data_IF_669681101921
#
_entry.id   IF_669681101921
#
_cell.length_a   1.000
_cell.length_b   1.000
_cell.length_c   1.000
_cell.angle_alpha   90.00
_cell.angle_beta   90.00
_cell.angle_gamma   90.00
#
_symmetry.space_group_name_H-M   'P 1'
#
loop_
_entity.id
_entity.type
_entity.pdbx_description
1 polymer ?
#
# COMPACT_ATOMS: atom_id res chain seq x y z
N UNK A 1 -51.75 47.33 49.86
CA UNK A 1 -50.26 46.47 50.50
C UNK A 1 -50.14 45.65 50.66
N UNK A 2 -49.57 44.57 49.68
CA UNK A 2 -49.68 42.92 50.02
C UNK A 2 -48.24 42.53 49.35
N UNK A 3 -47.44 42.35 50.33
CA UNK A 3 -46.18 41.63 50.03
C UNK A 3 -46.52 40.37 49.18
N UNK A 4 -45.91 39.72 48.01
CA UNK A 4 -45.31 38.76 47.18
C UNK A 4 -44.50 38.31 48.05
N UNK A 5 -44.67 36.50 48.37
CA UNK A 5 -43.89 35.84 48.93
C UNK A 5 -42.33 35.11 47.60
N UNK A 6 -41.09 35.70 47.63
CA UNK A 6 -40.06 35.28 47.04
C UNK A 6 -39.94 34.38 47.50
N UNK A 7 -39.85 33.28 47.28
CA UNK A 7 -39.89 31.80 47.37
C UNK A 7 -39.26 30.52 46.24
N UNK A 8 -38.09 30.83 45.68
CA UNK A 8 -36.94 30.67 44.93
C UNK A 8 -35.99 30.07 46.04
N UNK A 9 -36.22 28.96 46.36
CA UNK A 9 -34.94 28.05 47.12
C UNK A 9 -33.53 28.38 46.47
N UNK A 10 -32.66 28.43 47.02
CA UNK A 10 -31.21 28.06 46.06
C UNK A 10 -31.24 26.81 45.86
N UNK A 11 -31.22 26.19 44.65
CA UNK A 11 -30.68 24.88 44.26
C UNK A 11 -28.79 24.72 45.15
N UNK A 12 -29.08 23.86 45.55
CA UNK A 12 -28.15 23.98 46.31
C UNK A 12 -26.72 23.25 45.43
N UNK A 13 -25.42 24.30 45.65
CA UNK A 13 -24.69 24.83 44.70
C UNK A 13 -23.75 23.13 44.57
N UNK A 14 -23.44 22.00 45.58
CA UNK A 14 -22.75 21.09 45.47
C UNK A 14 -23.87 20.08 44.63
N UNK A 15 -25.02 20.18 45.13
CA UNK A 15 -25.95 19.07 44.06
C UNK A 15 -25.38 19.31 42.42
N UNK A 16 -25.46 20.28 41.97
CA UNK A 16 -25.34 20.92 40.99
C UNK A 16 -23.79 20.57 40.14
N UNK A 17 -22.99 20.73 41.28
CA UNK A 17 -21.38 20.20 40.86
C UNK A 17 -21.42 18.99 41.02
N UNK A 18 -22.39 17.60 41.52
CA UNK A 18 -21.82 16.28 41.57
C UNK A 18 -22.75 16.38 40.30
N UNK A 19 -23.60 16.68 39.69
CA UNK A 19 -23.76 16.40 38.83
C UNK A 19 -23.17 16.86 37.26
N UNK A 20 -22.53 18.03 37.14
CA UNK A 20 -21.85 17.93 36.20
C UNK A 20 -20.64 17.33 36.31
N UNK A 21 -19.80 16.82 37.73
CA UNK A 21 -18.99 16.07 37.36
C UNK A 21 -19.67 14.35 36.97
N UNK A 22 -20.55 13.80 37.29
CA UNK A 22 -20.68 12.96 36.30
C UNK A 22 -21.40 13.19 35.20
N UNK A 23 -22.03 14.56 34.77
CA UNK A 23 -21.50 14.50 33.01
C UNK A 23 -20.68 14.23 32.41
N UNK A 24 -19.46 15.11 33.01
CA UNK A 24 -17.66 15.18 32.82
C UNK A 24 -17.54 14.20 32.46
N UNK A 25 -17.56 12.70 33.63
CA UNK A 25 -17.27 11.67 33.25
C UNK A 25 -17.68 10.65 32.10
N UNK A 26 -19.20 10.97 31.90
CA UNK A 26 -19.68 10.39 31.36
C UNK A 26 -19.75 10.45 30.00
N UNK A 27 -19.41 11.85 29.67
CA UNK A 27 -18.77 12.80 28.48
C UNK A 27 -17.33 12.19 28.61
N UNK A 28 -16.51 12.01 29.12
CA UNK A 28 -15.39 11.41 29.08
C UNK A 28 -14.95 9.56 28.76
N UNK A 29 -16.31 9.04 29.39
CA UNK A 29 -16.12 7.78 28.84
C UNK A 29 -16.79 7.17 27.62
N UNK A 30 -18.22 8.03 27.32
CA UNK A 30 -18.61 8.51 25.96
C UNK A 30 -17.39 8.98 25.16
N UNK A 31 -16.64 10.12 25.35
CA UNK A 31 -15.17 10.62 23.96
C UNK A 31 -14.17 9.63 24.18
N UNK A 32 -14.40 8.77 24.97
CA UNK A 32 -13.31 7.74 24.44
C UNK A 32 -11.60 8.44 24.74
N UNK A 33 -11.65 9.32 25.78
CA UNK A 33 -10.41 10.35 25.58
C UNK A 33 -9.01 9.42 26.83
N UNK A 34 -9.09 8.69 26.12
CA UNK A 34 -7.44 8.12 26.24
C UNK A 34 -6.91 8.40 25.00
N UNK A 35 -6.06 9.31 25.04
CA UNK A 35 -4.94 9.50 23.89
C UNK A 35 -4.57 8.58 23.39
N UNK A 36 -4.69 7.89 22.24
CA UNK A 36 -4.58 6.98 21.48
C UNK A 36 -2.98 6.64 21.91
N UNK A 37 -2.85 5.27 22.09
CA UNK A 37 -1.33 4.91 22.50
C UNK A 37 -0.13 5.44 21.47
N UNK A 38 0.71 6.01 21.74
CA UNK A 38 1.91 6.59 21.32
C UNK A 38 2.55 5.61 20.21
N UNK A 39 2.69 6.13 18.89
CA UNK A 39 3.24 4.70 18.40
C UNK A 39 4.91 4.95 18.49
N UNK A 40 5.17 3.59 18.85
CA UNK A 40 6.49 3.09 18.60
C UNK A 40 7.24 2.86 17.61
N UNK A 41 7.33 3.84 17.09
CA UNK A 41 8.66 3.80 15.19
C UNK A 41 9.96 3.53 15.73
N UNK A 42 10.06 2.46 16.62
CA UNK A 42 11.36 1.88 16.62
C UNK A 42 11.10 0.18 16.83
N UNK A 43 10.11 0.35 17.10
CA UNK A 43 9.39 -0.99 16.48
C UNK A 43 9.55 -2.29 15.88
N UNK A 44 9.87 -1.63 14.53
CA UNK A 44 9.79 -1.86 13.41
C UNK A 44 9.96 -1.05 11.87
N UNK A 45 10.74 -1.71 11.05
CA UNK A 45 10.73 -1.06 9.49
C UNK A 45 9.75 -0.65 8.99
N UNK A 46 8.58 -1.45 9.48
CA UNK A 46 7.20 -1.28 8.73
C UNK A 46 6.09 -1.42 9.45
N UNK A 47 5.28 -1.12 8.73
CA UNK A 47 4.02 -0.41 9.76
C UNK A 47 2.42 -0.59 9.04
N UNK A 48 1.44 -1.13 9.90
CA UNK A 48 0.33 -1.10 8.74
C UNK A 48 -0.85 0.35 9.82
N UNK A 49 -0.75 1.05 8.80
CA UNK A 49 -2.02 1.91 8.82
C UNK A 49 -3.62 1.42 9.86
N UNK A 50 -4.29 1.93 11.31
CA UNK A 50 -4.93 1.45 11.49
C UNK A 50 -6.21 1.98 11.28
N UNK A 51 -5.62 3.72 11.33
CA UNK A 51 -6.68 4.88 11.78
C UNK A 51 -6.94 5.24 13.04
N UNK A 52 -7.27 6.56 13.23
CA UNK A 52 -7.64 6.92 14.39
C UNK A 52 -9.11 6.36 15.05
N UNK A 53 -9.44 5.11 15.41
CA UNK A 53 -11.12 4.58 15.24
C UNK A 53 -11.32 5.33 16.59
N UNK A 54 -12.62 5.55 16.53
CA UNK A 54 -13.17 5.64 17.86
C UNK A 54 -13.26 4.87 18.72
N UNK A 55 -12.47 4.59 19.95
CA UNK A 55 -12.82 3.72 21.00
C UNK A 55 -11.07 2.87 20.61
N UNK A 56 -10.70 2.80 20.25
CA UNK A 56 -8.91 2.34 19.89
C UNK A 56 -7.94 2.69 21.13
N UNK A 57 -8.04 1.86 21.77
CA UNK A 57 -7.06 1.50 22.61
C UNK A 57 -5.44 1.82 22.32
N UNK A 58 -5.42 1.63 20.86
CA UNK A 58 -3.98 1.22 19.91
C UNK A 58 -3.78 1.92 19.33
N UNK A 59 -2.43 1.89 19.03
CA UNK A 59 -1.72 3.45 18.17
C UNK A 59 -2.55 3.26 17.03
N UNK A 60 -2.27 4.41 16.14
CA UNK A 60 -2.95 4.21 14.43
C UNK A 60 -1.88 3.64 13.56
N UNK A 61 -0.34 3.10 14.09
CA UNK A 61 -0.02 2.25 13.29
C UNK A 61 0.56 1.34 14.34
N UNK A 62 0.35 0.07 13.59
CA UNK A 62 0.93 -1.22 13.96
C UNK A 62 2.28 -1.30 13.24
N UNK A 63 2.87 -1.98 14.25
CA UNK A 63 4.03 -2.38 13.82
C UNK A 63 3.98 -3.87 13.15
N UNK A 64 4.74 -4.04 12.04
CA UNK A 64 4.80 -5.06 11.29
C UNK A 64 6.12 -6.28 11.91
N UNK A 65 6.15 -6.93 12.38
CA UNK A 65 7.14 -8.00 12.85
C UNK A 65 7.70 -8.19 12.18
N UNK A 66 7.49 -9.18 11.19
CA UNK A 66 8.52 -9.62 10.34
C UNK A 66 7.49 -9.42 8.96
N UNK A 67 7.93 -8.20 8.23
CA UNK A 67 8.02 -8.33 6.59
C UNK A 67 8.53 -9.02 5.97
N UNK A 68 7.47 -9.21 5.15
CA UNK A 68 7.50 -9.96 4.01
C UNK A 68 8.72 -9.33 2.68
N UNK A 69 10.47 -9.34 3.26
CA UNK A 69 11.18 -8.66 2.43
C UNK A 69 12.03 -9.37 1.03
N UNK A 70 12.56 -8.74 0.29
CA UNK A 70 12.73 -9.62 -0.96
C UNK A 70 14.27 -8.93 -1.42
N UNK A 71 15.08 -9.15 -1.73
CA UNK A 71 16.78 -8.46 -2.73
C UNK A 71 16.08 -8.33 -3.94
N UNK A 72 16.86 -7.18 -4.51
CA UNK A 72 16.77 -7.14 -6.08
C UNK A 72 17.43 -7.50 -6.70
N UNK A 73 18.23 -8.61 -6.40
CA UNK A 73 18.53 -9.84 -7.10
C UNK A 73 17.67 -10.85 -7.12
N UNK A 74 16.94 -11.33 -6.40
CA UNK A 74 15.78 -12.39 -6.31
C UNK A 74 14.97 -11.75 -7.29
N UNK A 75 14.71 -10.40 -7.88
CA UNK A 75 13.61 -10.17 -8.43
C UNK A 75 14.17 -11.14 -10.16
N UNK A 76 13.08 -11.12 -10.76
CA UNK A 76 13.53 -11.55 -12.66
C UNK A 76 12.25 -10.98 -13.35
N UNK A 77 12.98 -10.70 -14.15
CA UNK A 77 12.50 -10.30 -15.51
C UNK A 77 11.82 -8.92 -15.60
N UNK A 78 12.48 -8.08 -14.23
CA UNK A 78 11.60 -6.42 -13.91
C UNK A 78 12.94 -5.82 -14.02
N UNK A 79 14.40 -5.87 -13.98
CA UNK A 79 15.46 -5.44 -13.85
C UNK A 79 15.50 -3.84 -14.34
N UNK A 80 14.64 -3.28 -15.37
CA UNK A 80 14.80 -1.84 -15.68
C UNK A 80 13.72 -1.56 -14.91
N UNK A 81 12.35 -1.95 -14.14
CA UNK A 81 11.36 -1.33 -13.33
C UNK A 81 11.63 -1.06 -12.05
N UNK A 82 13.14 -2.28 -11.96
CA UNK A 82 13.42 -2.10 -10.43
C UNK A 82 14.70 -1.10 -10.54
N UNK A 83 15.57 -1.05 -11.36
CA UNK A 83 16.40 0.34 -11.35
C UNK A 83 15.79 1.59 -10.78
N UNK A 84 14.47 1.56 -11.55
CA UNK A 84 14.10 3.26 -11.67
C UNK A 84 13.56 3.33 -10.84
N UNK A 85 12.95 2.52 -9.85
CA UNK A 85 12.14 2.75 -8.24
C UNK A 85 13.33 2.52 -7.49
N UNK A 86 14.22 1.59 -7.66
CA UNK A 86 15.84 1.62 -6.53
C UNK A 86 16.10 2.58 -6.97
N UNK A 87 16.20 3.94 -7.81
CA UNK A 87 17.23 4.67 -8.18
C UNK A 87 16.64 6.19 -7.16
N UNK A 88 15.63 6.22 -7.30
CA UNK A 88 14.72 6.98 -7.01
C UNK A 88 14.19 7.04 -5.44
N UNK A 89 13.97 6.01 -5.13
CA UNK A 89 14.15 5.18 -3.57
C UNK A 89 15.79 5.82 -2.74
N UNK A 90 16.52 5.78 -3.26
CA UNK A 90 18.05 5.91 -3.23
C UNK A 90 18.14 7.71 -2.68
N UNK A 91 17.81 8.60 -3.95
CA UNK A 91 17.77 9.42 -3.91
C UNK A 91 16.85 10.34 -2.84
N UNK A 92 15.60 9.63 -2.54
CA UNK A 92 14.92 9.94 -1.36
C UNK A 92 15.26 10.30 0.01
N UNK A 93 16.18 8.48 0.21
CA UNK A 93 16.96 8.34 1.20
C UNK A 93 18.15 9.32 1.75
N UNK A 94 18.39 9.84 0.18
CA UNK A 94 19.64 10.45 0.34
C UNK A 94 19.21 11.88 1.17
N UNK A 95 17.68 12.41 0.70
CA UNK A 95 17.60 13.79 1.02
C UNK A 95 17.34 14.44 -0.53
N UNK A 96 17.93 13.88 -1.20
CA UNK A 96 17.38 14.52 -2.54
C UNK A 96 16.34 14.57 -3.75
N UNK A 97 16.64 15.42 -4.51
CA UNK A 97 14.68 15.11 -4.74
C UNK A 97 14.25 13.81 -5.51
N UNK A 98 12.70 13.47 -5.15
CA UNK A 98 12.38 12.18 -5.63
C UNK A 98 10.66 12.39 -5.88
N UNK A 99 10.03 11.29 -6.38
CA UNK A 99 8.68 11.31 -7.00
C UNK A 99 8.08 10.31 -6.31
N UNK A 100 6.73 11.02 -6.26
CA UNK A 100 5.60 9.54 -5.73
C UNK A 100 5.97 8.54 -7.38
N UNK A 101 5.70 6.97 -6.67
CA UNK A 101 5.36 5.89 -7.86
C UNK A 101 4.31 5.67 -7.95
N UNK A 102 4.04 4.89 -9.50
CA UNK A 102 2.82 4.31 -9.45
C UNK A 102 3.47 3.14 -10.65
N UNK A 103 3.23 1.92 -9.99
CA UNK A 103 3.35 0.68 -10.42
C UNK A 103 1.95 0.07 -11.33
N UNK A 104 2.39 0.22 -12.55
CA UNK A 104 0.77 -0.41 -13.32
C UNK A 104 1.40 -1.68 -14.03
N UNK A 105 0.07 -2.48 -14.27
CA UNK A 105 -0.17 -3.40 -15.28
C UNK A 105 -0.40 -5.24 -14.77
N UNK A 106 0.00 -6.03 -15.20
CA UNK A 106 -0.14 -7.47 -15.07
C UNK A 106 -0.13 -7.94 -13.71
N UNK A 107 -1.06 -8.56 -12.86
CA UNK A 107 -0.90 -9.60 -11.82
C UNK A 107 -0.44 -10.12 -11.53
N UNK A 108 0.57 -10.07 -10.31
CA UNK A 108 2.00 -11.32 -10.31
C UNK A 108 3.08 -11.12 -11.23
N UNK A 109 3.90 -9.77 -11.27
CA UNK A 109 4.88 -9.32 -12.04
C UNK A 109 5.60 -8.77 -11.22
N UNK A 110 5.59 -8.73 -9.72
CA UNK A 110 6.67 -8.38 -9.27
C UNK A 110 6.61 -6.70 -8.98
N UNK A 111 5.19 -6.22 -9.03
CA UNK A 111 5.27 -4.81 -8.68
C UNK A 111 5.01 -4.32 -7.30
N UNK A 112 4.49 -4.95 -6.48
CA UNK A 112 4.91 -5.39 -4.72
C UNK A 112 6.40 -5.47 -4.24
N UNK A 113 6.67 -6.61 -5.01
CA UNK A 113 8.19 -7.02 -4.74
C UNK A 113 8.76 -5.55 -5.10
N UNK A 114 9.06 -4.97 -5.76
CA UNK A 114 9.74 -4.24 -5.79
C UNK A 114 9.94 -2.99 -4.98
N UNK A 115 8.91 -2.52 -4.17
CA UNK A 115 8.20 -1.85 -2.84
C UNK A 115 8.74 -2.68 -1.90
N UNK A 116 8.81 -3.94 -1.75
CA UNK A 116 9.57 -4.72 -0.52
C UNK A 116 11.32 -4.80 -0.96
N UNK A 117 11.97 -4.84 -1.99
CA UNK A 117 13.14 -4.88 -2.03
C UNK A 117 13.49 -3.37 -2.19
N UNK A 118 13.01 -2.23 -2.24
CA UNK A 118 13.03 -0.99 -2.15
C UNK A 118 13.34 -1.38 -0.15
N UNK A 119 12.35 -1.41 0.56
CA UNK A 119 12.47 -1.61 1.84
C UNK A 119 13.96 -2.57 2.72
N UNK A 120 13.43 -3.46 2.02
CA UNK A 120 15.23 -4.49 2.52
C UNK A 120 16.53 -3.61 2.10
N UNK A 121 16.72 -3.03 0.89
CA UNK A 121 17.83 -2.22 0.60
C UNK A 121 18.54 -0.89 1.06
N UNK A 122 17.24 -0.41 1.99
CA UNK A 122 17.21 1.21 2.26
C UNK A 122 16.63 1.32 3.88
N UNK A 123 16.70 -0.14 4.00
CA UNK A 123 15.98 0.28 6.23
C UNK A 123 16.77 0.61 7.20
N UNK A 124 18.01 0.05 6.65
CA UNK A 124 19.74 0.64 7.61
C UNK A 124 20.13 1.74 7.81
N UNK A 125 19.21 2.95 6.27
CA UNK A 125 19.59 3.87 5.88
C UNK A 125 18.09 4.75 6.34
N UNK A 126 17.62 3.92 7.11
CA UNK A 126 16.32 5.59 8.00
C UNK A 126 15.34 4.98 7.13
N UNK A 127 14.74 3.73 5.78
CA UNK A 127 13.65 4.03 5.17
C UNK A 127 13.01 2.94 6.25
N UNK A 128 11.76 3.54 6.06
CA UNK A 128 10.50 2.59 6.77
C UNK A 128 9.10 2.68 5.81
N UNK A 129 8.14 1.93 6.03
CA UNK A 129 7.44 1.66 5.37
C UNK A 129 5.61 1.76 5.88
N UNK A 130 5.22 2.47 5.83
CA UNK A 130 3.78 2.43 6.04
C UNK A 130 3.10 1.76 4.98
N UNK A 131 2.27 0.61 5.22
CA UNK A 131 1.24 0.01 4.23
C UNK A 131 -0.17 0.49 5.21
N UNK A 132 -0.68 1.08 3.34
CA UNK A 132 -2.53 1.94 3.65
C UNK A 132 -3.22 0.97 3.01
N UNK A 133 -4.46 0.60 3.43
CA UNK A 133 -5.16 0.06 2.60
C UNK A 133 -5.88 0.92 2.16
N UNK A 134 -7.20 0.57 0.97
CA UNK A 134 -7.99 2.05 -0.19
C UNK A 134 -8.31 2.64 1.05
N UNK A 135 -8.82 1.68 2.00
CA UNK A 135 -9.95 2.82 2.92
C UNK A 135 -9.34 3.92 3.79
N UNK A 136 -7.88 3.32 3.89
CA UNK A 136 -6.81 4.62 4.65
C UNK A 136 -6.49 5.91 3.86
N UNK A 137 -6.81 5.68 2.53
CA UNK A 137 -6.24 6.62 1.57
C UNK A 137 -6.74 8.15 2.48
N UNK A 138 -7.91 8.10 2.58
CA UNK A 138 -8.90 9.57 3.28
C UNK A 138 -7.44 10.06 4.41
N UNK A 139 -7.11 9.40 5.10
CA UNK A 139 -6.02 9.48 6.27
C UNK A 139 -4.41 9.57 5.67
N UNK A 140 -4.51 9.70 4.23
CA UNK A 140 -3.28 10.17 4.34
C UNK A 140 -2.98 11.78 4.72
N UNK A 141 -2.82 12.76 4.54
CA UNK A 141 -2.84 13.57 5.44
C UNK A 141 -2.07 13.54 6.90
N UNK A 142 -3.37 12.77 7.59
CA UNK A 142 -2.91 12.80 8.74
C UNK A 142 -1.97 11.77 9.10
N UNK A 143 -1.53 11.03 8.47
CA UNK A 143 -0.22 9.85 7.93
C UNK A 143 0.72 10.44 8.17
N UNK A 144 0.86 11.15 7.17
CA UNK A 144 1.86 12.42 7.02
C UNK A 144 2.59 13.17 7.94
N UNK A 145 1.04 14.43 8.74
CA UNK A 145 1.71 14.51 10.04
C UNK A 145 1.83 13.98 11.35
N UNK A 146 1.59 12.68 11.17
CA UNK A 146 1.92 12.05 12.52
C UNK A 146 3.63 11.68 11.77
N UNK A 147 4.48 11.79 10.68
CA UNK A 147 5.76 11.56 10.80
C UNK A 147 6.38 12.19 10.19
N UNK A 148 5.95 13.94 10.31
CA UNK A 148 6.19 15.03 9.42
C UNK A 148 8.03 14.95 10.35
N UNK A 149 7.43 15.30 11.82
CA UNK A 149 9.04 15.36 12.72
C UNK A 149 9.91 14.29 13.16
N UNK A 150 9.48 13.31 12.37
CA UNK A 150 10.56 12.41 12.71
C UNK A 150 12.01 12.23 11.51
N UNK A 151 12.91 12.11 11.74
CA UNK A 151 14.61 12.16 11.03
C UNK A 151 14.38 11.19 10.05
N UNK A 152 13.52 10.10 9.90
CA UNK A 152 13.42 8.57 9.04
C UNK A 152 12.62 9.04 7.96
N UNK A 153 12.91 8.57 6.58
CA UNK A 153 12.41 8.47 5.52
C UNK A 153 11.05 7.58 5.31
N UNK A 154 10.10 8.02 5.19
CA UNK A 154 8.79 7.31 4.93
C UNK A 154 8.10 7.01 3.61
N UNK A 155 7.71 5.80 3.12
CA UNK A 155 7.44 5.45 2.36
C UNK A 155 6.23 4.95 2.46
N UNK A 156 4.66 5.17 1.98
CA UNK A 156 4.05 5.28 2.24
C UNK A 156 3.11 4.29 0.75
N UNK A 157 2.52 3.38 1.02
CA UNK A 157 2.70 1.94 0.43
C UNK A 157 0.87 1.82 0.31
N UNK A 158 0.54 1.70 -1.34
CA UNK A 158 -0.95 1.52 -1.24
C UNK A 158 -1.17 0.62 -2.27
N UNK A 159 -1.38 -1.06 -2.06
CA UNK A 159 -1.00 -2.13 -2.82
C UNK A 159 -2.49 -1.80 -3.32
N UNK A 160 -2.35 -2.77 -4.82
CA UNK A 160 -3.96 -2.88 -5.64
C UNK A 160 -4.78 -1.78 -5.31
N UNK A 161 -3.85 -0.95 -6.07
CA UNK A 161 -4.95 0.66 -5.73
C UNK A 161 -5.49 0.93 -7.03
N UNK A 162 -7.08 1.19 -7.14
CA UNK A 162 -7.99 1.06 -8.21
C UNK A 162 -9.54 1.87 -7.47
N UNK A 163 -10.17 2.66 -8.03
CA UNK A 163 -11.30 3.50 -7.48
C UNK A 163 -12.16 2.98 -8.35
N UNK A 164 -13.63 2.71 -8.23
CA UNK A 164 -14.93 2.81 -8.66
C UNK A 164 -15.62 4.08 -9.08
N UNK A 165 -16.12 4.18 -10.15
CA UNK A 165 -16.91 5.45 -10.09
C UNK A 165 -17.61 5.94 -9.51
N UNK A 166 -17.32 7.27 -8.77
CA UNK A 166 -17.97 7.73 -7.53
C UNK A 166 -17.39 7.50 -6.27
N UNK A 167 -16.18 7.34 -6.17
CA UNK A 167 -15.53 6.83 -4.52
C UNK A 167 -14.80 7.85 -4.61
N UNK A 168 -15.11 8.67 -3.36
CA UNK A 168 -14.14 9.65 -2.73
C UNK A 168 -13.13 9.50 -2.29
N UNK A 169 -12.81 8.02 -2.08
CA UNK A 169 -11.35 7.80 -1.21
C UNK A 169 -9.82 8.55 -1.68
N UNK A 170 -10.18 9.04 -2.83
CA UNK A 170 -9.07 9.33 -3.85
C UNK A 170 -8.61 10.96 -3.29
N UNK A 171 -9.53 11.53 -2.64
CA UNK A 171 -9.25 12.93 -2.59
C UNK A 171 -8.05 13.15 -1.59
N UNK A 172 -7.76 12.22 -0.25
CA UNK A 172 -6.72 12.56 0.38
C UNK A 172 -5.36 12.17 -0.39
N UNK A 173 -5.38 11.16 -1.41
CA UNK A 173 -3.76 10.88 -2.04
C UNK A 173 -4.05 11.91 -2.59
N UNK A 174 -5.13 12.68 -3.45
CA UNK A 174 -4.63 13.85 -4.61
C UNK A 174 -3.97 15.07 -3.61
N UNK A 175 -4.83 15.34 -2.33
CA UNK A 175 -3.83 16.27 -1.81
C UNK A 175 -2.27 16.05 -1.49
N UNK A 176 -2.38 14.87 -0.53
CA UNK A 176 -0.40 14.14 -0.25
C UNK A 176 0.01 14.55 -1.61
N UNK A 177 -0.02 14.19 -3.10
CA UNK A 177 0.17 14.21 -3.95
C UNK A 177 0.18 15.47 -4.75
N UNK A 178 -0.33 16.25 -5.19
CA UNK A 178 -0.04 18.01 -4.95
C UNK A 178 0.65 18.63 -4.13
N UNK A 179 0.74 18.11 -3.09
CA UNK A 179 1.79 18.68 -1.92
C UNK A 179 0.85 19.58 -1.45
N UNK A 180 0.18 19.92 -0.02
CA UNK A 180 0.06 20.84 0.62
C UNK A 180 1.16 22.27 0.82
N UNK A 181 0.62 23.19 0.44
CA UNK A 181 1.16 24.55 0.65
C UNK A 181 1.62 24.77 2.02
N UNK A 182 0.81 23.66 3.15
CA UNK A 182 0.90 24.09 4.42
C UNK A 182 1.90 22.97 4.95
N UNK A 183 2.50 21.55 4.26
CA UNK A 183 3.07 20.84 4.55
C UNK A 183 4.62 20.53 3.72
N UNK A 184 6.04 20.78 4.38
CA UNK A 184 6.94 19.90 3.87
C UNK A 184 7.52 19.03 3.84
N UNK A 185 6.63 17.90 3.18
CA UNK A 185 6.84 16.32 2.62
C UNK A 185 7.86 15.83 2.36
N UNK A 186 8.94 16.72 2.79
CA UNK A 186 9.90 15.94 2.63
C UNK A 186 11.14 14.90 2.65
N UNK A 187 10.06 13.94 3.79
CA UNK A 187 10.25 12.58 4.71
C UNK A 187 9.68 11.90 4.12
N UNK A 188 8.15 12.34 3.27
CA UNK A 188 7.80 11.26 2.37
C UNK A 188 7.16 11.16 1.11
N UNK A 189 7.05 9.72 0.99
CA UNK A 189 7.18 9.33 -0.43
C UNK A 189 5.46 8.32 -0.82
N UNK A 190 4.88 8.62 -1.55
CA UNK A 190 3.61 7.67 -1.99
C UNK A 190 4.29 6.59 -3.17
N UNK A 191 4.11 5.57 -3.01
CA UNK A 191 4.32 4.31 -3.41
C UNK A 191 2.97 3.42 -4.02
N UNK A 192 2.29 3.38 -4.92
CA UNK A 192 0.90 2.68 -5.51
C UNK A 192 1.28 1.65 -6.23
N UNK A 193 0.55 0.65 -6.16
CA UNK A 193 0.49 -0.33 -7.22
C UNK A 193 -1.17 -0.40 -7.98
N UNK A 194 -1.41 -0.63 -9.19
CA UNK A 194 -2.45 -0.89 -9.91
C UNK A 194 -2.08 -2.09 -10.68
N UNK A 195 -3.28 -2.84 -10.61
CA UNK A 195 -3.79 -3.76 -11.50
C UNK A 195 -4.13 -3.36 -12.70
N UNK A 196 -4.67 -1.99 -13.18
CA UNK A 196 -5.03 -1.31 -14.19
C UNK A 196 -4.14 -0.26 -14.38
N UNK A 197 -4.40 -0.05 -16.13
CA UNK A 197 -3.84 0.83 -16.63
C UNK A 197 -3.73 2.20 -16.33
N UNK A 198 -5.40 2.48 -15.68
CA UNK A 198 -5.29 3.52 -15.13
C UNK A 198 -6.12 3.07 -13.92
N UNK A 199 -5.80 4.45 -12.79
CA UNK A 199 -6.65 4.15 -11.48
C UNK A 199 -8.08 4.22 -11.32
N UNK A 200 -8.90 4.64 -12.84
CA UNK A 200 -9.96 4.70 -12.84
C UNK A 200 -10.86 3.73 -13.31
N UNK A 201 -11.92 3.29 -13.47
CA UNK A 201 -12.57 2.45 -14.56
C UNK A 201 -12.82 2.92 -15.74
N UNK A 202 -11.85 2.86 -16.93
CA UNK A 202 -12.90 3.47 -18.24
C UNK A 202 -13.91 2.96 -18.24
N UNK A 203 -15.24 3.28 -18.63
CA UNK A 203 -16.28 3.34 -18.65
C UNK A 203 -16.73 3.41 -20.28
N UNK A 204 -17.74 2.15 -20.87
CA UNK A 204 -17.88 2.69 -22.60
C UNK A 204 -19.00 3.70 -22.59
N UNK A 205 -19.51 4.54 -21.78
CA UNK A 205 -19.91 6.07 -21.79
C UNK A 205 -18.83 6.91 -22.33
N UNK A 206 -17.81 6.70 -21.51
CA UNK A 206 -16.71 7.63 -21.89
C UNK A 206 -16.28 7.55 -22.99
N UNK A 207 -16.56 7.36 -23.91
CA UNK A 207 -16.41 7.11 -25.56
C UNK A 207 -17.85 7.90 -26.28
N UNK A 208 -19.13 8.08 -25.34
CA UNK A 208 -20.35 9.06 -25.51
C UNK A 208 -20.06 10.13 -25.07
N UNK A 209 -19.66 10.28 -24.51
CA UNK A 209 -19.97 11.94 -23.90
C UNK A 209 -18.62 12.83 -24.09
N UNK A 210 -17.86 12.54 -24.98
CA UNK A 210 -16.52 13.00 -26.24
C UNK A 210 -17.61 14.18 -26.89
N UNK A 211 -17.50 15.29 -26.36
CA UNK A 211 -17.61 16.87 -26.51
C UNK A 211 -16.59 16.89 -28.02
N UNK A 212 -17.34 17.25 -29.17
CA UNK A 212 -16.34 17.58 -30.08
C UNK A 212 -16.23 19.48 -30.31
N UNK A 213 -14.78 20.10 -29.62
CA UNK A 213 -15.09 21.46 -29.49
C UNK A 213 -15.15 22.07 -30.84
N UNK A 214 -15.59 23.50 -30.94
CA UNK A 214 -15.74 24.01 -32.29
C UNK A 214 -14.51 24.32 -32.89
N UNK A 215 -13.17 23.90 -32.55
CA UNK A 215 -12.12 23.98 -32.93
C UNK A 215 -11.42 22.66 -33.71
N UNK A 216 -12.26 21.80 -33.73
CA UNK A 216 -12.30 20.20 -33.79
C UNK A 216 -11.45 19.29 -32.54
N UNK A 217 -10.98 19.66 -31.55
CA UNK A 217 -10.51 19.11 -30.02
C UNK A 217 -11.41 17.92 -29.69
N UNK A 218 -11.10 16.68 -29.43
CA UNK A 218 -12.04 15.84 -28.57
C UNK A 218 -11.16 15.92 -27.04
N UNK A 219 -12.56 16.98 -26.48
CA UNK A 219 -12.69 16.89 -25.12
C UNK A 219 -13.00 15.38 -24.08
N UNK A 220 -11.95 15.12 -23.58
CA UNK A 220 -12.89 14.13 -22.54
C UNK A 220 -13.96 14.76 -21.38
N UNK A 221 -14.64 13.76 -21.28
CA UNK A 221 -15.96 14.09 -20.23
C UNK A 221 -14.72 14.22 -18.60
N UNK A 222 -15.78 15.25 -18.31
CA UNK A 222 -15.15 15.65 -16.46
C UNK A 222 -14.46 14.37 -16.19
N UNK A 223 -15.14 13.60 -15.58
CA UNK A 223 -14.68 12.08 -14.98
C UNK A 223 -13.57 11.43 -15.61
N UNK A 224 -13.08 11.48 -16.71
CA UNK A 224 -12.07 11.09 -17.83
C UNK A 224 -10.78 12.23 -17.48
N UNK A 225 -11.18 13.32 -17.58
CA UNK A 225 -9.75 14.22 -17.34
C UNK A 225 -9.85 14.10 -15.23
N UNK A 226 -10.68 13.95 -14.41
CA UNK A 226 -9.87 14.04 -13.04
C UNK A 226 -9.37 12.34 -12.86
N UNK A 227 -9.50 11.55 -13.53
CA UNK A 227 -9.00 10.27 -13.97
C UNK A 227 -7.54 10.19 -14.31
N UNK A 228 -7.39 10.75 -15.62
CA UNK A 228 -6.17 11.02 -15.65
C UNK A 228 -5.30 11.96 -15.05
N UNK A 229 -5.68 12.67 -15.01
CA UNK A 229 -4.89 13.91 -13.37
C UNK A 229 -4.23 13.20 -12.20
N UNK A 230 -5.11 12.18 -11.86
CA UNK A 230 -5.00 11.31 -10.71
C UNK A 230 -3.56 10.80 -10.52
N UNK A 231 -3.77 10.07 -11.90
CA UNK A 231 -2.25 9.39 -12.43
C UNK A 231 -0.96 9.89 -12.63
N UNK A 232 -1.28 10.91 -13.40
CA UNK A 232 -0.23 12.10 -13.47
C UNK A 232 0.21 12.81 -12.77
N UNK A 233 -0.26 12.48 -11.28
CA UNK A 233 0.29 13.50 -10.31
C UNK A 233 1.38 12.52 -9.62
N UNK A 234 1.40 11.15 -10.22
CA UNK A 234 2.58 10.46 -9.87
C UNK A 234 3.81 10.86 -10.82
N UNK A 235 5.17 11.24 -10.37
CA UNK A 235 6.41 11.69 -10.80
C UNK A 235 6.80 10.92 -11.94
N UNK A 236 6.60 9.26 -11.48
CA UNK A 236 6.81 8.28 -11.90
C UNK A 236 6.45 7.08 -12.21
N UNK A 237 5.67 6.47 -13.75
CA UNK A 237 4.84 5.75 -13.96
C UNK A 237 5.60 4.41 -14.79
N UNK A 238 5.70 3.75 -13.78
CA UNK A 238 6.33 2.07 -14.30
C UNK A 238 5.55 1.36 -14.58
N UNK A 239 5.24 0.52 -15.96
CA UNK A 239 4.34 -0.39 -16.50
C UNK A 239 4.73 -2.04 -16.22
N UNK A 240 4.03 -2.67 -16.04
CA UNK A 240 4.36 -4.00 -16.03
C UNK A 240 3.92 -4.98 -17.15
N UNK A 241 4.31 -6.03 -17.85
CA UNK A 241 3.02 -6.94 -18.76
C UNK A 241 3.74 -8.14 -18.12
N UNK A 242 2.73 -9.10 -18.99
CA UNK A 242 2.48 -10.64 -18.72
C UNK A 242 4.14 -11.05 -19.28
N UNK A 243 4.13 -12.35 -18.25
CA UNK A 243 5.67 -12.95 -18.61
C UNK A 243 5.40 -13.49 -19.96
N UNK A 244 6.11 -13.52 -21.04
CA UNK A 244 6.27 -14.63 -22.05
C UNK A 244 6.61 -15.62 -21.86
N UNK A 245 6.82 -16.83 -22.01
CA UNK A 245 6.79 -18.37 -21.78
C UNK A 245 8.39 -18.35 -20.97
N UNK A 246 9.18 -18.40 -21.64
CA UNK A 246 10.71 -17.78 -21.61
C UNK A 246 10.66 -17.21 -20.03
N UNK A 247 10.01 -16.20 -19.80
CA UNK A 247 10.18 -15.10 -18.36
C UNK A 247 9.43 -16.08 -17.37
N UNK A 248 8.41 -16.61 -18.15
CA UNK A 248 7.88 -17.22 -16.65
C UNK A 248 9.09 -18.41 -16.36
N UNK A 249 9.38 -19.16 -17.14
CA UNK A 249 10.25 -20.33 -16.90
C UNK A 249 11.44 -20.18 -15.93
N UNK A 250 11.86 -18.98 -16.35
CA UNK A 250 13.14 -18.89 -15.66
C UNK A 250 13.00 -18.14 -14.12
N UNK A 251 11.50 -17.84 -13.96
CA UNK A 251 11.09 -17.43 -12.40
C UNK A 251 11.20 -18.92 -11.53
N UNK A 252 10.41 -20.28 -12.98
CA UNK A 252 10.04 -21.21 -12.11
C UNK A 252 12.33 -21.69 -11.69
N UNK A 253 12.37 -21.89 -12.71
CA UNK A 253 13.98 -22.60 -12.83
C UNK A 253 14.86 -22.00 -11.82
N UNK A 254 14.39 -20.69 -11.52
CA UNK A 254 15.13 -19.86 -10.05
C UNK A 254 14.90 -20.44 -8.98
N UNK A 255 13.56 -20.38 -8.89
CA UNK A 255 12.98 -20.98 -7.71
C UNK A 255 13.26 -22.45 -7.21
N UNK A 256 13.37 -23.04 -8.67
CA UNK A 256 13.63 -24.38 -8.37
C UNK A 256 15.12 -24.88 -8.00
N UNK A 257 16.12 -24.10 -8.53
CA UNK A 257 17.45 -23.86 -7.84
C UNK A 257 17.88 -23.65 -6.99
N UNK A 258 16.64 -22.23 -6.72
CA UNK A 258 17.25 -22.29 -5.03
C UNK A 258 16.36 -22.73 -3.53
N UNK A 259 15.64 -24.27 -4.39
CA UNK A 259 14.87 -24.94 -2.97
C UNK A 259 16.02 -26.47 -3.14
N UNK A 260 17.21 -26.12 -4.30
CA UNK A 260 18.31 -27.15 -4.19
C UNK A 260 17.91 -28.51 -5.25
N UNK A 261 17.06 -28.22 -6.53
CA UNK A 261 17.21 -28.87 -7.50
C UNK A 261 18.20 -28.89 -8.38
N UNK A 262 18.97 -29.98 -9.10
CA UNK A 262 19.50 -29.90 -10.20
C UNK A 262 19.37 -29.42 -11.65
N UNK A 263 20.00 -29.32 -12.64
CA UNK A 263 19.81 -29.16 -13.60
C UNK A 263 18.95 -29.72 -14.78
N UNK A 264 19.02 -30.98 -14.33
CA UNK A 264 17.80 -32.27 -14.76
C UNK A 264 17.03 -32.14 -14.26
N UNK A 265 16.51 -32.19 -13.22
CA UNK A 265 15.05 -31.54 -12.38
C UNK A 265 14.76 -30.51 -13.16
N UNK A 266 15.12 -29.26 -12.83
CA UNK A 266 14.57 -28.66 -13.16
C UNK A 266 14.41 -28.38 -15.01
N UNK A 267 15.07 -28.93 -15.93
CA UNK A 267 14.52 -29.55 -17.13
C UNK A 267 13.10 -29.91 -17.22
N UNK A 268 13.26 -31.11 -17.00
CA UNK A 268 12.23 -32.28 -16.48
C UNK A 268 10.84 -31.58 -15.53
N UNK A 269 10.95 -30.09 -15.14
CA UNK A 269 9.73 -29.58 -14.61
C UNK A 269 9.60 -28.72 -15.94
N UNK A 270 9.83 -28.37 -16.67
CA UNK A 270 9.16 -27.35 -17.69
C UNK A 270 7.79 -27.27 -18.35
N UNK A 271 7.92 -29.06 -18.91
CA UNK A 271 6.63 -28.98 -19.27
C UNK A 271 5.50 -29.22 -18.06
N UNK A 272 5.66 -29.76 -17.10
CA UNK A 272 4.70 -29.80 -15.80
C UNK A 272 4.01 -28.35 -16.00
N UNK A 273 5.56 -27.38 -15.82
CA UNK A 273 4.76 -25.95 -15.19
C UNK A 273 3.87 -25.17 -16.37
N UNK A 274 4.50 -25.70 -17.58
CA UNK A 274 3.40 -24.76 -18.48
C UNK A 274 2.41 -25.18 -18.72
N UNK A 275 2.06 -26.55 -18.17
CA UNK A 275 0.66 -27.48 -18.23
C UNK A 275 -0.04 -26.14 -16.90
N UNK A 276 0.72 -26.12 -15.98
CA UNK A 276 0.22 -25.31 -14.31
C UNK A 276 -0.14 -23.99 -15.25
N UNK A 277 0.37 -23.06 -16.05
CA UNK A 277 0.53 -22.32 -16.03
C UNK A 277 -1.08 -22.17 -17.37
N UNK A 278 -1.13 -23.07 -18.37
CA UNK A 278 -2.04 -22.99 -19.14
C UNK A 278 -3.45 -23.15 -18.14
N UNK A 279 -3.48 -24.22 -17.72
CA UNK A 279 -4.33 -24.55 -16.78
C UNK A 279 -5.06 -22.89 -15.57
N UNK A 280 -4.36 -22.33 -15.34
CA UNK A 280 -4.80 -21.10 -14.45
C UNK A 280 -4.77 -19.80 -15.68
N UNK A 281 -4.70 -19.57 -16.56
CA UNK A 281 -4.60 -19.00 -17.54
C UNK A 281 -4.10 -17.91 -17.90
N UNK A 282 -2.52 -17.92 -17.25
CA UNK A 282 -1.93 -16.60 -16.83
C UNK A 282 -0.31 -17.27 -16.48
N UNK A 283 0.75 -16.84 -17.40
CA UNK A 283 1.99 -16.64 -17.11
C UNK A 283 2.41 -15.39 -16.02
N UNK A 284 2.88 -15.78 -14.84
CA UNK A 284 3.04 -14.77 -13.96
C UNK A 284 4.16 -15.16 -12.59
N UNK A 285 5.17 -14.48 -11.86
CA UNK A 285 5.95 -14.81 -11.01
C UNK A 285 4.88 -15.34 -9.98
N UNK A 286 3.59 -15.25 -9.81
CA UNK A 286 3.15 -15.56 -8.56
C UNK A 286 2.97 -17.36 -8.80
N UNK A 287 2.59 -17.38 -10.30
CA UNK A 287 2.30 -18.79 -10.75
C UNK A 287 3.05 -19.47 -10.86
N UNK A 288 4.55 -19.31 -10.80
CA UNK A 288 5.98 -19.98 -11.10
C UNK A 288 5.67 -20.26 -9.51
N UNK A 289 6.08 -19.43 -8.61
CA UNK A 289 6.16 -19.49 -7.39
C UNK A 289 5.15 -20.76 -6.76
N UNK A 290 4.14 -20.65 -7.17
CA UNK A 290 3.07 -21.55 -6.81
C UNK A 290 3.54 -22.96 -7.43
N UNK A 291 3.59 -22.99 -8.49
CA UNK A 291 3.82 -24.33 -9.09
C UNK A 291 5.46 -24.72 -8.81
N UNK A 292 6.69 -24.46 -8.33
CA UNK A 292 7.95 -24.21 -8.01
C UNK A 292 7.83 -24.91 -6.40
N UNK A 293 6.52 -24.43 -5.90
CA UNK A 293 6.33 -24.36 -4.18
C UNK A 293 5.75 -26.13 -4.09
N UNK A 294 4.49 -26.37 -5.35
CA UNK A 294 4.15 -27.67 -5.50
C UNK A 294 4.84 -28.52 -5.68
N UNK A 295 5.64 -28.25 -6.90
CA UNK A 295 6.50 -29.16 -7.59
C UNK A 295 7.38 -29.98 -6.57
N UNK A 296 8.00 -29.37 -5.83
CA UNK A 296 9.16 -29.14 -4.88
C UNK A 296 8.01 -30.24 -3.70
N UNK A 297 7.00 -29.62 -3.39
CA UNK A 297 6.34 -30.64 -2.25
C UNK A 297 6.08 -31.74 -2.56
N UNK A 298 5.36 -31.92 -3.65
CA UNK A 298 5.17 -33.61 -4.35
C UNK A 298 6.51 -34.62 -4.34
N UNK A 299 7.39 -34.29 -4.85
CA UNK A 299 8.82 -34.74 -5.26
C UNK A 299 9.52 -34.88 -3.68
N UNK A 300 9.13 -34.30 -2.58
CA UNK A 300 9.79 -34.65 -1.25
C UNK A 300 8.93 -35.90 -0.61
N UNK A 301 7.65 -35.28 -1.14
CA UNK A 301 6.73 -36.28 -0.50
C UNK A 301 6.43 -37.91 -1.21
N UNK A 302 7.06 -37.60 -2.51
CA UNK A 302 7.40 -38.99 -3.09
C UNK A 302 8.79 -39.74 -3.08
N UNK A 303 10.04 -38.91 -2.70
CA UNK A 303 11.15 -39.66 -2.29
C UNK A 303 11.07 -39.95 -0.56
N UNK A 304 9.98 -39.91 0.25
CA UNK A 304 9.86 -39.94 1.88
C UNK A 304 11.41 -39.15 2.27
N UNK A 305 11.84 -38.27 2.09
CA UNK A 305 12.50 -37.69 2.59
C UNK A 305 11.85 -36.22 3.01
N UNK A 306 11.52 -36.36 4.63
CA UNK A 306 10.55 -35.75 5.26
C UNK A 306 11.52 -34.36 6.14
N UNK A 307 12.14 -33.59 5.07
CA UNK A 307 12.61 -32.50 5.45
C UNK A 307 11.96 -31.33 5.19
N UNK A 308 11.35 -30.27 6.19
CA UNK A 308 10.87 -28.84 5.90
C UNK A 308 11.27 -28.36 4.98
N UNK A 309 10.54 -28.30 3.84
CA UNK A 309 10.71 -26.93 2.93
C UNK A 309 10.54 -25.77 3.69
N UNK A 310 11.91 -25.42 3.98
CA UNK A 310 12.22 -23.66 5.10
C UNK A 310 11.54 -23.01 3.57
N UNK A 311 9.92 -22.00 3.72
CA UNK A 311 9.85 -21.21 2.52
C UNK A 311 11.03 -20.10 2.81
N UNK A 312 11.41 -19.97 1.68
CA UNK A 312 12.76 -18.92 1.26
C UNK A 312 11.50 -17.31 1.76
N UNK A 313 12.03 -16.77 2.17
CA UNK A 313 11.72 -15.46 2.35
C UNK A 313 11.64 -14.62 1.37
#
# INVERSE_FOLDING_TARGET
MAALPDGRAPVAAPALARQLERIATALEALAGTRAPAAVDFDAAIAFRWRGFGAGHQTAPLEPIAAPALVAFDALRNVGRQAAIVERNTRQFVHGFAANHVLLTGARGTGKSSIVKACLYAFAAHGLRLIEVSKEGLNDLPAIVELVRARPERYLVFCDDLSFEAGETGYKGLKTVLDGSVASDLSNVLVYATSNRRHLMPEQASDNANVTRAENGELHPGDAVEERISLSERFGIWVTFYGFTQDEYLAVVESRLGAAGFDDAQIRAAREPALQWALERGARSGRIAVQFARDYAGRLADESGEGAPVRPAA
#
